data_IF_972497007962
#
_entry.id   IF_972497007962
#
_cell.length_a   1.000
_cell.length_b   1.000
_cell.length_c   1.000
_cell.angle_alpha   90.00
_cell.angle_beta   90.00
_cell.angle_gamma   90.00
#
_symmetry.space_group_name_H-M   'P 1'
#
loop_
_entity.id
_entity.type
_entity.pdbx_description
1 polymer ?
#
# COMPACT_ATOMS: atom_id res chain seq x y z
N UNK A 1 -16.50 12.31 13.32
CA UNK A 1 -15.59 11.42 12.64
C UNK A 1 -15.49 10.43 13.79
N UNK A 2 -15.77 9.17 13.18
CA UNK A 2 -15.87 8.01 14.34
C UNK A 2 -14.33 7.06 13.65
N UNK A 3 -13.82 7.00 14.24
CA UNK A 3 -12.13 5.79 14.31
C UNK A 3 -12.18 4.55 15.02
N UNK A 4 -11.66 3.87 14.99
CA UNK A 4 -10.86 2.84 15.68
C UNK A 4 -9.93 2.93 16.81
N UNK A 5 -8.87 3.70 16.12
CA UNK A 5 -7.55 4.28 16.28
C UNK A 5 -7.63 5.67 17.22
N UNK A 6 -7.32 5.35 18.51
CA UNK A 6 -7.38 6.86 19.39
C UNK A 6 -6.43 7.34 19.05
N UNK A 7 -5.38 7.33 18.19
CA UNK A 7 -4.25 8.76 17.83
C UNK A 7 -4.95 9.51 16.46
N UNK A 8 -4.35 10.36 16.51
CA UNK A 8 -4.43 11.74 15.43
C UNK A 8 -3.89 10.86 14.32
N UNK A 9 -5.10 11.54 12.63
CA UNK A 9 -4.60 10.60 11.78
C UNK A 9 -3.40 11.26 11.26
N UNK A 10 -2.58 10.49 11.08
CA UNK A 10 -1.17 9.81 10.72
C UNK A 10 -0.22 9.40 9.38
N UNK A 11 0.47 9.62 9.19
CA UNK A 11 1.05 9.15 7.49
C UNK A 11 1.54 7.50 7.94
N UNK A 12 0.56 6.90 7.38
CA UNK A 12 1.05 5.23 7.45
C UNK A 12 2.09 5.23 6.78
N UNK A 13 2.56 5.84 5.66
CA UNK A 13 3.36 5.28 5.07
C UNK A 13 4.92 5.49 5.34
N UNK A 14 4.95 6.65 6.29
CA UNK A 14 5.91 6.32 7.51
C UNK A 14 6.16 5.29 8.62
N UNK A 15 5.56 4.59 8.32
CA UNK A 15 5.72 2.90 9.26
C UNK A 15 6.51 1.92 8.83
N UNK A 16 6.56 2.42 7.43
CA UNK A 16 7.79 1.15 7.09
C UNK A 16 9.09 2.11 6.88
N UNK A 17 8.55 3.24 6.71
CA UNK A 17 10.37 4.05 6.01
C UNK A 17 11.09 4.74 7.33
N UNK A 18 10.28 4.54 8.36
CA UNK A 18 10.58 5.31 9.60
C UNK A 18 10.25 4.25 10.67
N UNK A 19 10.57 2.76 10.48
CA UNK A 19 10.15 1.72 11.84
C UNK A 19 11.46 2.09 12.94
N UNK A 20 12.51 2.14 12.67
CA UNK A 20 12.98 2.51 13.88
C UNK A 20 13.78 3.51 13.85
N UNK A 21 12.91 4.70 13.57
CA UNK A 21 13.79 6.07 13.48
C UNK A 21 13.41 6.63 15.07
N UNK A 22 13.71 7.34 15.93
CA UNK A 22 13.10 7.37 16.87
C UNK A 22 12.05 8.79 16.99
N UNK A 23 11.42 8.24 16.44
CA UNK A 23 10.28 9.45 16.15
C UNK A 23 8.76 9.15 17.27
N UNK A 24 8.57 9.92 17.79
CA UNK A 24 7.27 10.37 18.88
C UNK A 24 6.28 10.51 17.96
N UNK A 25 4.83 9.10 18.79
CA UNK A 25 3.37 9.46 17.45
C UNK A 25 3.00 10.38 17.08
N UNK A 26 3.42 11.62 17.74
CA UNK A 26 3.09 13.12 17.07
C UNK A 26 3.66 13.26 15.74
N UNK A 27 4.90 13.17 15.50
CA UNK A 27 5.93 13.05 14.34
C UNK A 27 5.15 12.45 13.46
N UNK A 28 4.42 11.84 13.03
CA UNK A 28 3.44 10.53 12.03
C UNK A 28 2.28 11.40 11.46
N UNK A 29 1.98 12.68 12.61
CA UNK A 29 1.09 13.17 12.27
C UNK A 29 0.74 14.01 11.21
N UNK A 30 -0.62 14.13 10.48
CA UNK A 30 -1.25 14.94 9.24
C UNK A 30 -1.16 16.08 9.89
N UNK A 31 -1.86 16.75 11.04
CA UNK A 31 -2.59 17.61 11.66
C UNK A 31 -2.23 17.93 12.93
N UNK A 32 -2.16 19.37 13.30
CA UNK A 32 -1.98 19.74 14.37
C UNK A 32 -2.91 19.10 15.48
N UNK A 33 -2.31 19.58 16.49
CA UNK A 33 -3.15 18.66 17.98
C UNK A 33 -4.49 19.50 17.89
N UNK A 34 -4.55 20.48 18.05
CA UNK A 34 -5.83 21.53 17.98
C UNK A 34 -6.47 21.56 17.23
N UNK A 35 -6.06 21.04 15.55
CA UNK A 35 -6.99 20.76 14.42
C UNK A 35 -8.77 20.71 14.65
N UNK A 36 -8.81 19.26 15.13
CA UNK A 36 -9.95 18.77 15.54
C UNK A 36 -11.16 20.03 16.33
N UNK A 37 -10.63 20.36 16.85
CA UNK A 37 -11.28 21.57 17.53
C UNK A 37 -11.67 23.05 16.94
N UNK A 38 -10.42 23.30 16.30
CA UNK A 38 -10.03 24.61 15.28
C UNK A 38 -11.53 24.34 14.12
N UNK A 39 -11.53 22.94 13.38
CA UNK A 39 -12.39 22.56 12.42
C UNK A 39 -13.47 22.25 12.82
N UNK A 40 -14.01 22.03 13.94
CA UNK A 40 -15.19 21.75 15.37
C UNK A 40 -15.91 20.47 14.22
N UNK A 41 -14.63 19.11 14.95
CA UNK A 41 -14.85 18.09 14.18
C UNK A 41 -14.90 17.23 15.64
N UNK A 42 -16.13 16.62 15.86
CA UNK A 42 -16.38 15.69 17.08
C UNK A 42 -15.87 14.50 16.58
N UNK A 43 -14.73 13.88 17.42
CA UNK A 43 -14.92 12.56 17.28
C UNK A 43 -15.31 11.67 18.10
N UNK A 44 -15.15 10.69 17.54
CA UNK A 44 -16.07 9.34 18.37
C UNK A 44 -14.76 8.22 18.38
N UNK A 45 -14.15 7.93 19.41
CA UNK A 45 -13.54 6.57 19.53
C UNK A 45 -14.89 5.18 19.31
N UNK A 46 -14.62 4.54 18.68
CA UNK A 46 -15.33 3.26 18.67
C UNK A 46 -14.74 2.13 17.53
N UNK A 47 -15.64 1.00 17.89
CA UNK A 47 -15.31 0.11 16.56
C UNK A 47 -17.16 0.08 15.96
N UNK A 48 -17.13 0.27 14.60
CA UNK A 48 -18.31 0.37 13.66
C UNK A 48 -18.57 -1.14 13.33
N UNK A 49 -19.83 -1.06 13.84
CA UNK A 49 -20.55 -2.50 13.72
C UNK A 49 -21.78 -2.53 12.38
N UNK A 50 -21.89 -1.61 12.41
CA UNK A 50 -23.50 -1.48 11.55
C UNK A 50 -23.75 -0.22 10.83
N UNK A 51 -23.93 -0.22 9.73
CA UNK A 51 -24.39 1.00 8.95
C UNK A 51 -25.50 1.10 8.26
N UNK A 52 -26.71 1.17 9.06
CA UNK A 52 -27.90 1.50 8.34
C UNK A 52 -28.67 2.73 7.72
N UNK A 53 -28.25 2.36 7.01
CA UNK A 53 -28.06 2.94 5.85
C UNK A 53 -29.97 3.63 5.69
N UNK A 54 -30.97 2.79 5.72
CA UNK A 54 -32.03 2.90 5.91
C UNK A 54 -32.77 4.32 6.68
N UNK A 55 -32.26 4.30 8.56
CA UNK A 55 -32.42 5.12 9.33
C UNK A 55 -31.42 6.00 9.45
N UNK A 56 -30.37 6.05 8.31
CA UNK A 56 -29.13 7.21 8.47
C UNK A 56 -28.64 7.22 10.30
N UNK A 57 -28.33 6.11 10.27
CA UNK A 57 -27.09 5.68 11.82
C UNK A 57 -26.09 4.59 10.93
N UNK A 58 -25.16 4.95 11.78
CA UNK A 58 -23.91 4.38 12.82
C UNK A 58 -24.11 3.61 14.06
N UNK A 59 -23.93 2.12 13.56
CA UNK A 59 -24.19 1.85 15.09
C UNK A 59 -22.77 1.30 15.21
N UNK A 60 -22.36 1.65 16.52
CA UNK A 60 -20.98 1.24 17.37
C UNK A 60 -20.93 -0.20 17.94
N UNK A 61 -19.87 -1.17 18.12
CA UNK A 61 -19.93 -2.56 19.02
C UNK A 61 -20.25 -2.33 20.08
N UNK A 62 -20.69 -1.11 20.66
CA UNK A 62 -20.91 -0.65 22.22
C UNK A 62 -22.00 -0.11 22.29
N UNK A 63 -23.49 -0.45 21.47
CA UNK A 63 -24.39 0.01 21.32
C UNK A 63 -24.58 1.58 20.75
N UNK A 64 -23.56 2.38 21.01
CA UNK A 64 -23.86 3.85 20.62
C UNK A 64 -24.16 3.72 18.96
N UNK A 65 -25.56 5.00 18.62
CA UNK A 65 -25.42 5.01 17.38
C UNK A 65 -25.14 6.75 17.03
N UNK A 66 -24.95 6.74 16.33
CA UNK A 66 -24.78 8.31 15.73
C UNK A 66 -25.43 8.63 14.15
N UNK A 67 -26.48 9.08 14.30
CA UNK A 67 -27.34 9.85 13.00
C UNK A 67 -26.31 10.56 12.29
N UNK A 68 -26.58 10.73 11.20
CA UNK A 68 -26.63 11.67 9.98
C UNK A 68 -27.15 11.81 9.04
N UNK A 69 -26.89 12.96 8.16
CA UNK A 69 -27.57 13.16 6.50
C UNK A 69 -26.51 12.91 5.95
N UNK A 70 -25.39 13.13 6.07
CA UNK A 70 -24.25 12.28 4.68
C UNK A 70 -23.44 11.61 5.27
N UNK A 71 -23.01 10.31 5.20
CA UNK A 71 -22.17 9.62 5.80
C UNK A 71 -20.80 9.24 4.54
N UNK A 72 -19.47 9.43 5.03
CA UNK A 72 -18.36 9.10 4.02
C UNK A 72 -17.88 8.01 4.78
N UNK A 73 -18.12 6.66 3.89
CA UNK A 73 -17.13 5.68 4.13
C UNK A 73 -15.85 5.60 3.90
N UNK A 74 -14.82 5.56 5.08
CA UNK A 74 -13.16 5.64 4.85
C UNK A 74 -12.32 5.02 5.93
N UNK A 75 -13.08 3.81 5.68
CA UNK A 75 -12.71 2.64 6.62
C UNK A 75 -11.34 2.00 6.31
N UNK A 76 -10.84 2.23 5.22
CA UNK A 76 -10.03 1.88 4.24
C UNK A 76 -9.34 0.56 3.84
N UNK A 77 -8.08 -0.19 4.12
CA UNK A 77 -8.15 -1.36 4.03
C UNK A 77 -7.15 -2.10 5.27
N UNK A 78 -7.06 -3.48 5.23
CA UNK A 78 -6.24 -4.57 6.25
C UNK A 78 -5.50 -5.19 5.25
N UNK A 79 -4.35 -5.66 5.70
CA UNK A 79 -3.41 -6.60 5.02
C UNK A 79 -4.24 -8.26 4.75
N UNK A 80 -3.63 -8.62 3.57
CA UNK A 80 -4.23 -9.80 3.60
C UNK A 80 -2.96 -10.98 4.01
N UNK A 81 -3.31 -11.50 5.05
CA UNK A 81 -2.84 -12.76 5.47
C UNK A 81 -3.37 -13.75 5.01
N UNK A 82 -2.40 -14.43 4.11
CA UNK A 82 -2.49 -15.71 3.23
C UNK A 82 -2.54 -17.18 4.58
N UNK A 83 -4.18 -17.68 4.31
CA UNK A 83 -4.11 -18.61 5.34
C UNK A 83 -3.19 -19.86 4.66
N UNK A 84 -2.27 -19.91 6.08
CA UNK A 84 -1.08 -20.94 6.76
C UNK A 84 -1.44 -21.18 7.71
N UNK A 85 -0.75 -22.80 8.28
CA UNK A 85 -0.98 -23.69 9.60
C UNK A 85 -0.07 -22.63 10.52
N UNK A 86 -0.87 -21.66 11.39
CA UNK A 86 0.04 -20.87 12.66
C UNK A 86 -0.04 -19.48 11.84
N UNK A 87 -0.95 -19.57 10.90
CA UNK A 87 -0.69 -17.87 10.77
C UNK A 87 -1.37 -16.89 11.46
N UNK A 88 -1.75 -17.45 13.04
CA UNK A 88 -2.37 -16.54 13.80
C UNK A 88 -1.45 -16.26 15.51
N UNK A 89 -0.17 -17.45 14.87
CA UNK A 89 0.47 -16.89 15.80
C UNK A 89 1.20 -15.63 16.53
N UNK A 90 1.39 -15.62 17.57
CA UNK A 90 1.57 -13.80 17.96
C UNK A 90 2.96 -12.77 17.18
N UNK A 91 4.02 -14.02 16.98
CA UNK A 91 5.00 -13.62 16.34
C UNK A 91 4.89 -13.17 14.43
N UNK A 92 3.54 -13.26 14.23
CA UNK A 92 3.29 -13.11 12.64
C UNK A 92 2.36 -11.88 12.76
N UNK A 93 2.53 -11.15 11.55
CA UNK A 93 2.34 -9.97 11.92
C UNK A 93 2.17 -8.99 10.72
N UNK A 94 1.66 -8.41 10.41
CA UNK A 94 1.60 -7.08 9.74
C UNK A 94 2.12 -5.58 10.17
N UNK A 95 2.02 -4.47 9.49
CA UNK A 95 2.74 -3.30 9.58
C UNK A 95 1.60 -2.30 8.81
N UNK A 96 0.74 -1.80 9.86
CA UNK A 96 -0.48 -1.49 9.13
C UNK A 96 -0.85 0.09 10.07
N UNK A 97 -0.69 -0.16 11.53
CA UNK A 97 -0.56 0.70 12.17
C UNK A 97 0.44 1.11 13.77
N UNK A 98 0.27 2.04 14.52
CA UNK A 98 1.29 2.11 15.49
C UNK A 98 1.61 1.03 16.29
N UNK A 99 0.43 0.43 16.55
CA UNK A 99 0.50 -0.84 17.59
C UNK A 99 1.24 -1.90 16.91
N UNK A 100 1.19 -2.34 15.24
CA UNK A 100 2.13 -3.17 15.02
C UNK A 100 3.16 -3.33 15.18
N UNK A 101 3.50 -1.64 14.69
CA UNK A 101 5.03 -0.86 14.56
C UNK A 101 5.88 -1.62 16.28
N UNK A 102 4.83 -1.20 16.78
CA UNK A 102 5.45 -1.40 18.86
C UNK A 102 5.64 -3.05 18.63
N UNK A 103 4.51 -3.29 17.87
CA UNK A 103 4.54 -5.11 18.13
C UNK A 103 5.72 -6.14 17.55
N UNK A 104 6.03 -5.42 16.34
CA UNK A 104 7.45 -5.84 16.11
C UNK A 104 8.53 -5.51 16.78
N UNK A 105 9.05 -4.35 17.35
CA UNK A 105 9.95 -4.06 18.06
C UNK A 105 9.98 -4.86 19.29
N UNK A 106 8.93 -5.27 20.08
CA UNK A 106 8.80 -5.66 21.05
C UNK A 106 9.07 -7.36 20.87
N UNK A 107 8.81 -7.54 19.50
CA UNK A 107 9.37 -9.59 19.39
C UNK A 107 10.75 -9.01 18.75
N UNK A 108 11.69 -8.25 18.45
CA UNK A 108 13.10 -8.32 18.19
C UNK A 108 13.84 -8.27 19.22
N UNK A 109 13.26 -8.18 20.70
CA UNK A 109 13.87 -8.13 21.69
C UNK A 109 14.40 -9.61 22.13
N UNK A 110 13.62 -10.65 21.79
CA UNK A 110 13.72 -11.61 21.77
C UNK A 110 14.74 -12.71 20.76
N UNK A 111 14.86 -11.99 19.65
CA UNK A 111 15.92 -12.54 18.82
C UNK A 111 16.04 -11.46 17.40
N UNK A 112 16.70 -12.07 16.38
CA UNK A 112 17.06 -11.02 15.09
C UNK A 112 16.48 -11.45 13.78
N UNK A 113 16.17 -12.94 13.96
CA UNK A 113 15.71 -13.00 12.69
C UNK A 113 14.42 -13.03 11.95
N UNK A 114 14.34 -12.34 11.03
CA UNK A 114 13.09 -11.64 10.66
C UNK A 114 12.54 -12.49 9.12
N UNK A 115 11.78 -12.13 8.80
CA UNK A 115 11.01 -13.31 7.81
C UNK A 115 9.83 -12.55 7.32
N UNK A 116 9.75 -11.89 5.70
CA UNK A 116 9.24 -10.96 5.38
C UNK A 116 8.41 -12.24 4.38
N UNK A 117 7.23 -12.51 4.64
CA UNK A 117 6.35 -12.64 3.19
C UNK A 117 5.38 -12.05 2.73
N UNK A 118 5.96 -11.41 1.43
CA UNK A 118 6.20 -10.63 0.30
C UNK A 118 7.00 -9.65 -0.11
N UNK A 119 6.81 -9.89 -1.42
CA UNK A 119 8.42 -9.02 -2.24
C UNK A 119 7.78 -7.82 -2.43
N UNK A 120 7.09 -7.09 -2.44
CA UNK A 120 5.95 -6.00 -3.13
C UNK A 120 6.87 -4.31 -2.12
N UNK A 121 6.44 -3.13 -2.55
CA UNK A 121 6.67 -2.57 -1.95
C UNK A 121 7.34 -2.02 -0.16
N UNK A 122 6.28 -2.38 0.60
CA UNK A 122 5.84 -2.62 1.72
C UNK A 122 6.75 -3.46 2.14
N UNK A 123 6.83 -4.42 2.21
CA UNK A 123 7.64 -5.87 2.28
C UNK A 123 9.27 -5.61 2.28
N UNK A 124 9.48 -4.57 1.45
CA UNK A 124 10.67 -4.26 1.19
C UNK A 124 11.24 -3.75 1.51
N UNK A 125 10.46 -2.26 2.08
CA UNK A 125 10.64 -1.18 2.65
C UNK A 125 10.84 -1.63 4.23
N UNK A 126 10.13 -2.59 4.56
CA UNK A 126 10.42 -3.02 5.97
C UNK A 126 11.45 -4.09 6.13
N UNK A 127 11.42 -4.63 4.88
CA UNK A 127 12.80 -5.68 5.10
C UNK A 127 14.47 -4.68 5.45
N UNK A 128 14.41 -3.54 4.52
CA UNK A 128 15.63 -2.81 4.51
C UNK A 128 15.54 -2.10 5.88
N UNK A 129 14.58 -1.33 6.60
CA UNK A 129 14.43 -0.92 7.80
C UNK A 129 14.69 -2.31 8.88
N UNK A 130 14.10 -3.24 8.82
CA UNK A 130 14.90 -4.44 9.69
C UNK A 130 16.17 -4.89 9.43
N UNK A 131 16.56 -5.13 8.47
CA UNK A 131 18.15 -4.48 7.68
C UNK A 131 18.90 -3.85 8.50
N UNK A 132 18.92 -2.58 8.16
CA UNK A 132 19.45 -1.31 8.90
C UNK A 132 19.69 -2.03 10.92
N UNK A 133 18.28 -2.62 11.33
CA UNK A 133 18.43 -2.78 12.61
C UNK A 133 19.33 -3.49 13.23
N UNK A 134 19.76 -3.98 12.41
CA UNK A 134 20.81 -5.72 12.56
C UNK A 134 19.87 -6.74 12.75
N UNK A 135 19.01 -7.11 11.90
CA UNK A 135 18.37 -8.30 11.68
C UNK A 135 19.22 -9.07 10.62
N UNK A 136 19.18 -10.38 10.88
CA UNK A 136 18.93 -11.39 9.61
C UNK A 136 18.00 -11.41 8.77
N UNK A 137 17.33 -10.56 7.58
CA UNK A 137 16.30 -10.62 7.14
C UNK A 137 15.92 -11.61 6.01
N UNK A 138 15.09 -12.48 5.87
CA UNK A 138 14.70 -13.34 4.45
C UNK A 138 13.63 -12.51 3.93
N UNK A 139 13.34 -12.47 2.59
CA UNK A 139 12.19 -11.95 2.05
C UNK A 139 11.80 -13.31 1.01
N UNK A 140 10.55 -13.60 1.09
CA UNK A 140 9.54 -14.56 0.55
C UNK A 140 9.02 -14.16 -0.48
N UNK A 141 8.71 -14.69 -1.65
CA UNK A 141 8.12 -13.95 -2.39
C UNK A 141 7.74 -15.26 -3.00
N UNK A 142 6.24 -15.70 -3.16
CA UNK A 142 5.12 -16.49 -4.18
C UNK A 142 5.44 -16.35 -5.59
N UNK A 143 5.47 -14.99 -5.79
CA UNK A 143 5.56 -14.82 -7.67
C UNK A 143 7.16 -15.27 -8.02
N UNK A 144 7.27 -15.54 -9.11
CA UNK A 144 8.71 -15.95 -9.65
C UNK A 144 9.62 -14.73 -9.86
N UNK A 145 9.43 -13.54 -9.10
CA UNK A 145 10.38 -12.14 -9.05
C UNK A 145 9.52 -11.31 -7.98
N UNK A 146 10.80 -10.31 -7.29
CA UNK A 146 10.45 -9.06 -6.49
C UNK A 146 9.23 -8.18 -7.64
N UNK A 147 8.02 -7.50 -6.85
CA UNK A 147 7.26 -6.53 -7.53
C UNK A 147 6.87 -7.43 -8.88
N UNK A 148 6.29 -8.46 -9.15
CA UNK A 148 6.27 -9.11 -10.19
C UNK A 148 4.69 -8.25 -11.10
N UNK A 149 4.22 -7.58 -10.34
CA UNK A 149 3.12 -6.88 -10.97
C UNK A 149 3.40 -5.04 -10.81
N UNK A 150 4.55 -4.83 -10.74
CA UNK A 150 5.05 -3.15 -10.92
C UNK A 150 5.84 -2.94 -11.54
N UNK A 151 6.85 -4.28 -11.93
CA UNK A 151 8.34 -4.27 -12.63
C UNK A 151 8.29 -5.29 -13.26
N UNK A 152 8.98 -5.58 -14.88
CA UNK A 152 9.66 -6.20 -15.60
C UNK A 152 10.41 -7.40 -15.12
N UNK A 153 10.61 -8.60 -15.81
CA UNK A 153 11.72 -8.85 -15.57
C UNK A 153 12.88 -8.03 -15.21
N UNK A 154 13.74 -7.94 -15.68
CA UNK A 154 14.56 -7.11 -15.74
C UNK A 154 15.14 -6.23 -14.86
N UNK A 155 13.73 -5.28 -14.48
CA UNK A 155 13.88 -4.24 -13.66
C UNK A 155 14.01 -5.16 -12.04
N UNK A 156 13.15 -6.41 -11.98
CA UNK A 156 12.73 -6.49 -10.87
C UNK A 156 14.45 -7.93 -10.57
N UNK A 157 14.98 -8.31 -11.40
CA UNK A 157 16.40 -8.73 -11.42
C UNK A 157 17.32 -8.13 -11.39
N UNK A 158 17.38 -6.89 -11.86
CA UNK A 158 18.30 -5.73 -11.17
C UNK A 158 17.83 -5.64 -9.35
N UNK A 159 16.35 -5.63 -9.20
CA UNK A 159 16.36 -4.79 -7.71
C UNK A 159 16.67 -6.30 -7.13
N UNK A 160 16.40 -6.92 -7.26
CA UNK A 160 16.61 -8.88 -6.41
C UNK A 160 18.26 -8.46 -6.24
N UNK A 161 19.28 -7.96 -7.28
CA UNK A 161 20.55 -8.00 -7.34
C UNK A 161 20.84 -7.26 -6.20
N UNK A 162 20.29 -5.94 -6.37
CA UNK A 162 20.40 -4.79 -5.20
C UNK A 162 20.01 -5.26 -4.13
N UNK A 163 18.77 -5.62 -3.18
CA UNK A 163 18.64 -6.16 -2.26
C UNK A 163 19.47 -7.10 -1.59
N UNK A 164 20.04 -8.16 -2.68
CA UNK A 164 20.96 -9.24 -1.62
C UNK A 164 22.27 -8.95 -1.53
N UNK A 165 22.81 -7.87 -2.75
CA UNK A 165 24.08 -7.47 -2.15
C UNK A 165 24.11 -6.39 -0.77
N UNK A 166 22.76 -6.04 -0.54
CA UNK A 166 22.23 -5.38 0.67
C UNK A 166 22.74 -6.11 1.97
N UNK A 167 22.47 -7.40 1.80
CA UNK A 167 22.82 -8.87 2.95
C UNK A 167 20.83 -8.92 3.31
N UNK A 168 20.20 -8.81 2.27
CA UNK A 168 19.23 -9.50 2.61
C UNK A 168 18.96 -10.78 1.59
N UNK A 169 18.46 -11.76 2.44
CA UNK A 169 18.36 -12.90 1.63
C UNK A 169 16.96 -12.92 0.93
N UNK A 170 16.75 -13.51 -0.54
CA UNK A 170 15.62 -13.65 -0.91
C UNK A 170 15.44 -14.68 -1.37
N UNK A 171 14.04 -15.45 -1.38
CA UNK A 171 13.66 -16.69 -1.99
C UNK A 171 12.32 -16.11 -2.83
N UNK A 172 12.36 -16.78 -4.08
CA UNK A 172 11.48 -16.79 -5.17
C UNK A 172 10.63 -17.94 -5.25
N UNK A 173 9.53 -18.02 -5.82
CA UNK A 173 8.89 -19.27 -5.77
C UNK A 173 8.32 -19.34 -4.51
N UNK A 174 8.80 -18.83 -3.85
CA UNK A 174 8.33 -19.44 -2.06
C UNK A 174 7.09 -19.41 -1.26
N UNK A 175 6.15 -20.55 -1.62
CA UNK A 175 5.30 -20.80 -0.91
C UNK A 175 5.31 -20.95 0.91
N UNK A 176 4.77 -20.37 1.89
CA UNK A 176 5.02 -20.79 2.87
C UNK A 176 3.56 -22.10 2.89
N UNK A 177 3.84 -22.84 3.82
CA UNK A 177 2.96 -23.76 4.05
C UNK A 177 2.94 -23.47 5.74
N UNK A 178 3.44 -22.98 6.73
CA UNK A 178 3.45 -22.83 8.02
C UNK A 178 4.09 -21.96 8.70
N UNK A 179 3.71 -21.54 10.44
CA UNK A 179 4.77 -21.14 11.20
C UNK A 179 4.33 -22.67 12.72
N UNK A 180 5.69 -22.65 12.73
CA UNK A 180 5.95 -23.67 14.18
C UNK A 180 7.06 -23.40 14.37
N UNK A 181 7.01 -23.32 15.96
CA UNK A 181 7.93 -23.90 16.69
C UNK A 181 9.14 -22.45 16.81
N UNK A 182 8.74 -21.72 16.25
CA UNK A 182 9.83 -20.19 15.86
C UNK A 182 10.35 -20.35 14.32
N UNK A 183 9.79 -20.77 13.16
CA UNK A 183 10.15 -21.39 12.22
C UNK A 183 9.16 -21.00 10.94
N UNK A 184 9.51 -20.68 10.09
CA UNK A 184 8.54 -20.44 8.85
C UNK A 184 9.14 -21.90 8.09
N UNK A 185 8.47 -23.07 7.65
CA UNK A 185 8.44 -23.75 6.83
C UNK A 185 7.67 -23.82 5.47
N UNK A 186 8.31 -23.74 4.14
CA UNK A 186 7.89 -23.70 2.89
C UNK A 186 7.35 -24.80 2.43
N UNK A 187 6.82 -24.91 1.59
CA UNK A 187 5.93 -26.12 0.77
C UNK A 187 7.23 -27.24 0.33
N UNK A 188 7.96 -26.57 0.09
CA UNK A 188 9.28 -27.38 -0.47
C UNK A 188 9.66 -28.11 0.98
N UNK A 189 9.71 -27.74 1.90
CA UNK A 189 10.09 -28.38 3.18
C UNK A 189 11.28 -27.46 4.02
N UNK A 190 11.39 -26.26 3.47
CA UNK A 190 12.78 -25.42 3.85
C UNK A 190 11.94 -24.61 5.07
N UNK A 191 13.41 -24.52 5.72
CA UNK A 191 12.99 -24.28 7.44
C UNK A 191 13.71 -23.27 7.56
N UNK A 192 13.12 -21.79 8.53
CA UNK A 192 13.69 -20.77 8.04
C UNK A 192 13.50 -19.78 9.74
N UNK A 193 14.54 -20.23 10.45
CA UNK A 193 13.95 -19.19 11.50
C UNK A 193 13.34 -18.18 11.75
N UNK A 194 12.41 -17.45 12.55
CA UNK A 194 12.23 -16.39 12.64
C UNK A 194 11.40 -15.96 14.20
N UNK A 195 12.07 -15.29 14.31
CA UNK A 195 11.31 -14.28 15.70
C UNK A 195 10.42 -13.32 15.12
N UNK A 196 10.06 -12.93 13.98
CA UNK A 196 9.35 -12.26 13.70
C UNK A 196 8.85 -12.58 12.12
N UNK A 197 7.67 -12.83 11.92
CA UNK A 197 6.95 -12.93 10.70
C UNK A 197 6.04 -11.44 10.43
N UNK A 198 6.44 -10.69 9.38
CA UNK A 198 5.59 -9.53 9.09
C UNK A 198 5.45 -10.32 7.43
N UNK A 199 3.98 -9.94 7.30
CA UNK A 199 2.87 -10.36 6.00
C UNK A 199 2.66 -9.09 5.22
N UNK A 200 2.99 -9.41 3.69
CA UNK A 200 2.85 -7.41 3.25
C UNK A 200 2.12 -8.39 1.96
N UNK A 201 1.60 -8.98 1.89
CA UNK A 201 0.67 -9.82 0.38
C UNK A 201 -0.01 -9.16 -0.19
N UNK A 202 0.03 -7.40 -0.17
CA UNK A 202 -1.18 -6.87 -0.26
C UNK A 202 -2.61 -6.38 0.64
N UNK A 203 -3.76 -5.69 0.33
CA UNK A 203 -4.49 -5.06 1.11
C UNK A 203 -5.76 -6.14 0.56
N UNK A 204 -6.63 -5.68 1.46
CA UNK A 204 -8.27 -6.21 1.36
C UNK A 204 -9.07 -4.93 1.45
N UNK A 205 -10.02 -4.05 0.95
CA UNK A 205 -10.94 -3.01 1.37
C UNK A 205 -11.58 -3.71 2.97
N UNK A 206 -11.95 -2.46 3.86
CA UNK A 206 -12.49 -2.78 4.41
C UNK A 206 -14.34 -2.55 4.02
N UNK A 207 -14.78 -3.41 3.76
CA UNK A 207 -16.35 -3.08 2.53
C UNK A 207 -17.37 -3.44 2.91
N UNK A 208 -17.04 -4.87 4.31
CA UNK A 208 -18.05 -5.90 4.71
C UNK A 208 -19.63 -5.12 5.65
N UNK A 209 -18.63 -4.12 6.34
CA UNK A 209 -20.09 -3.04 6.67
C UNK A 209 -21.21 -2.44 5.74
N UNK A 210 -20.45 -2.12 5.21
CA UNK A 210 -21.44 -1.59 3.47
C UNK A 210 -22.12 -2.16 2.80
N UNK A 211 -21.25 -3.41 2.61
CA UNK A 211 -22.11 -4.51 1.63
C UNK A 211 -23.31 -5.14 2.74
N UNK A 212 -22.91 -5.51 3.32
CA UNK A 212 -24.28 -5.34 4.69
C UNK A 212 -25.59 -4.99 4.75
N UNK A 213 -24.92 -3.42 4.56
CA UNK A 213 -25.98 -2.13 4.20
C UNK A 213 -26.56 -1.99 2.97
N UNK A 214 -26.72 -2.88 1.97
CA UNK A 214 -26.51 -2.66 0.55
C UNK A 214 -26.07 -1.74 -0.64
N UNK A 215 -24.76 -1.72 -0.02
CA UNK A 215 -23.80 -0.96 -0.72
C UNK A 215 -23.27 -1.72 -1.99
N UNK A 216 -23.04 -1.27 -3.16
CA UNK A 216 -22.45 -2.60 -4.31
C UNK A 216 -21.27 -2.30 -3.74
N UNK A 217 -20.12 -3.38 -4.28
CA UNK A 217 -19.26 -3.94 -3.50
C UNK A 217 -18.92 -4.72 -4.97
N UNK A 218 -17.42 -4.59 -5.42
CA UNK A 218 -16.74 -5.52 -6.22
C UNK A 218 -15.52 -5.83 -5.70
N UNK A 219 -14.81 -5.25 -5.87
CA UNK A 219 -13.29 -5.55 -4.95
C UNK A 219 -12.95 -4.83 -3.84
N UNK A 220 -13.98 -4.18 -4.32
CA UNK A 220 -14.02 -3.05 -3.00
C UNK A 220 -15.39 -2.20 -3.00
N UNK A 221 -15.62 -0.80 -2.34
CA UNK A 221 -17.10 0.04 -2.32
C UNK A 221 -17.13 0.90 -3.60
N UNK A 222 -18.00 -0.13 -4.72
CA UNK A 222 -18.31 0.95 -5.97
C UNK A 222 -18.70 2.56 -5.92
N UNK A 223 -17.86 3.26 -6.56
CA UNK A 223 -18.55 4.68 -6.42
C UNK A 223 -18.22 5.34 -8.03
N UNK A 224 -19.32 6.27 -7.76
CA UNK A 224 -19.05 7.25 -9.50
C UNK A 224 -17.65 7.79 -9.37
N UNK A 225 -17.38 9.06 -10.29
CA UNK A 225 -16.97 9.99 -9.88
C UNK A 225 -17.05 11.37 -9.30
N UNK A 226 -18.51 11.51 -8.22
CA UNK A 226 -18.86 12.39 -7.25
C UNK A 226 -18.49 11.66 -6.15
N UNK A 227 -17.94 10.20 -5.98
CA UNK A 227 -17.57 9.32 -4.82
C UNK A 227 -18.91 8.73 -4.27
N UNK A 228 -20.00 8.66 -4.80
CA UNK A 228 -21.47 8.49 -4.49
C UNK A 228 -21.45 6.80 -4.50
N UNK A 229 -21.86 6.97 -3.50
CA UNK A 229 -22.62 5.05 -3.85
C UNK A 229 -24.15 4.98 -4.11
N UNK A 230 -24.18 4.01 -4.69
CA UNK A 230 -25.63 3.63 -5.27
C UNK A 230 -26.41 3.36 -4.05
N UNK A 231 -26.31 4.27 -2.64
CA UNK A 231 -26.95 4.02 -1.56
C UNK A 231 -27.32 5.91 -1.36
N UNK A 232 -28.26 6.09 -1.27
CA UNK A 232 -28.23 8.04 -1.64
C UNK A 232 -27.88 8.06 -0.22
N UNK A 233 -26.66 9.54 -0.08
CA UNK A 233 -25.85 9.93 0.68
C UNK A 233 -25.23 9.62 1.59
N UNK A 234 -24.58 8.17 1.33
CA UNK A 234 -23.52 7.36 1.08
C UNK A 234 -22.22 7.58 0.16
N UNK A 235 -21.26 8.42 0.67
CA UNK A 235 -19.96 8.35 -0.06
C UNK A 235 -19.22 7.10 0.37
N UNK A 236 -18.09 6.76 -1.01
CA UNK A 236 -16.80 6.09 0.11
C UNK A 236 -15.62 6.77 -0.88
N UNK A 237 -14.32 7.28 0.08
CA UNK A 237 -13.33 7.57 -0.25
C UNK A 237 -11.74 6.84 -0.24
N UNK A 238 -10.96 6.35 -0.39
CA UNK A 238 -9.34 6.01 0.21
C UNK A 238 -9.26 4.16 -0.83
N UNK A 239 -8.44 3.34 -0.12
CA UNK A 239 -8.75 2.14 0.03
C UNK A 239 -10.08 1.42 0.10
N UNK A 240 -10.70 1.89 0.57
CA UNK A 240 -12.19 0.67 0.58
C UNK A 240 -13.28 1.32 -0.99
N UNK A 241 -12.78 2.06 -1.17
CA UNK A 241 -13.86 2.76 -2.41
C UNK A 241 -12.71 2.10 -3.90
N UNK A 242 -13.65 1.70 -4.80
CA UNK A 242 -13.48 1.52 -5.92
C UNK A 242 -14.25 2.34 -7.20
N UNK A 243 -13.14 3.13 -8.28
CA UNK A 243 -13.66 3.58 -9.29
C UNK A 243 -13.60 3.67 -10.45
N UNK A 244 -14.37 2.78 -11.17
CA UNK A 244 -14.47 2.36 -12.31
C UNK A 244 -13.63 1.47 -12.79
N UNK A 245 -13.68 0.46 -11.75
CA UNK A 245 -12.94 -0.69 -11.78
C UNK A 245 -11.76 -1.10 -11.17
N UNK A 246 -11.44 -0.04 -10.58
CA UNK A 246 -10.18 0.08 -10.38
C UNK A 246 -10.48 0.48 -8.52
N UNK A 247 -9.63 -0.44 -7.50
CA UNK A 247 -9.10 0.15 -6.46
C UNK A 247 -7.72 -0.08 -6.27
N UNK A 248 -7.27 1.51 -5.82
CA UNK A 248 -6.00 2.30 -5.86
C UNK A 248 -5.08 2.00 -5.12
N UNK A 249 -5.35 1.74 -3.86
CA UNK A 249 -4.62 2.10 -2.86
C UNK A 249 -3.36 2.98 -2.80
N UNK A 250 -3.63 3.74 -3.22
CA UNK A 250 -2.45 4.65 -3.01
C UNK A 250 -3.10 5.64 -2.42
N UNK A 251 -2.05 6.54 -1.39
CA UNK A 251 -2.07 7.83 -0.47
C UNK A 251 -2.48 8.93 -1.34
N UNK A 252 -2.47 9.45 -2.28
CA UNK A 252 -2.56 10.55 -2.93
C UNK A 252 -3.94 10.47 -3.83
N UNK A 253 -4.15 9.42 -3.97
CA UNK A 253 -5.45 8.67 -4.69
C UNK A 253 -6.38 8.61 -3.57
N UNK A 254 -6.35 8.28 -2.67
CA UNK A 254 -7.51 8.33 -1.09
C UNK A 254 -7.51 9.61 -0.51
N UNK A 255 -6.20 10.68 -0.67
CA UNK A 255 -6.25 12.24 -0.57
C UNK A 255 -7.34 12.64 -1.63
N UNK A 256 -7.14 12.81 -2.74
CA UNK A 256 -7.85 13.61 -3.54
C UNK A 256 -9.65 12.56 -3.88
N UNK A 257 -9.85 11.57 -3.67
CA UNK A 257 -11.26 10.92 -3.46
C UNK A 257 -11.99 11.59 -2.53
N UNK A 258 -10.79 11.62 -0.96
CA UNK A 258 -11.58 12.28 -0.09
C UNK A 258 -11.63 13.64 0.01
N UNK A 259 -10.99 14.61 -0.46
CA UNK A 259 -11.76 15.91 -1.25
C UNK A 259 -12.94 15.62 -1.52
N UNK A 260 -13.02 14.94 -2.73
CA UNK A 260 -14.19 14.85 -3.53
C UNK A 260 -15.34 14.73 -2.93
N UNK A 261 -15.20 13.79 -2.03
CA UNK A 261 -16.48 12.93 -1.10
C UNK A 261 -17.35 13.99 -0.47
N UNK A 262 -15.68 14.75 0.58
CA UNK A 262 -15.98 15.77 1.54
C UNK A 262 -16.76 16.70 0.93
N UNK A 263 -16.41 17.55 -0.48
CA UNK A 263 -16.94 18.55 -1.01
C UNK A 263 -18.43 18.28 -1.58
N UNK A 264 -18.84 17.18 -1.99
CA UNK A 264 -19.91 16.29 -2.32
C UNK A 264 -21.04 16.40 -1.56
N UNK A 265 -20.39 15.72 -0.15
CA UNK A 265 -21.16 15.64 0.79
C UNK A 265 -21.66 17.04 1.47
N UNK A 266 -21.12 17.95 1.35
CA UNK A 266 -21.47 19.15 1.66
C UNK A 266 -22.23 20.06 0.97
N UNK A 267 -22.45 19.58 -0.73
CA UNK A 267 -23.66 20.01 -1.07
C UNK A 267 -22.71 20.44 -2.89
N UNK A 268 -21.88 20.33 -3.08
CA UNK A 268 -20.89 21.06 -3.85
C UNK A 268 -20.74 19.98 -5.62
N UNK A 269 -20.55 20.34 -6.44
CA UNK A 269 -20.62 19.31 -7.57
C UNK A 269 -19.34 19.15 -7.77
N UNK A 270 -18.16 18.14 -7.48
CA UNK A 270 -16.65 18.30 -7.38
C UNK A 270 -16.73 16.91 -8.07
N UNK A 271 -16.12 16.70 -9.28
CA UNK A 271 -15.77 15.38 -10.40
C UNK A 271 -13.96 14.99 -10.03
N UNK A 272 -14.58 13.67 -9.09
CA UNK A 272 -13.10 12.98 -9.12
C UNK A 272 -12.26 12.27 -10.43
N UNK A 273 -11.15 12.79 -10.61
CA UNK A 273 -10.76 12.45 -11.86
C UNK A 273 -9.49 11.54 -11.46
N UNK A 274 -9.29 10.41 -11.29
CA UNK A 274 -8.16 9.28 -11.49
C UNK A 274 -6.74 10.01 -12.08
N UNK A 275 -5.31 10.12 -11.63
CA UNK A 275 -4.34 10.24 -11.93
C UNK A 275 -3.23 9.76 -12.14
N UNK A 276 -2.34 9.40 -12.98
CA UNK A 276 -1.23 8.38 -13.08
C UNK A 276 0.40 9.06 -12.03
N UNK A 277 -0.04 7.87 -10.76
CA UNK A 277 0.81 8.29 -9.78
C UNK A 277 1.88 7.72 -10.28
N UNK A 278 3.10 7.77 -9.99
CA UNK A 278 4.73 7.20 -9.82
C UNK A 278 4.56 6.81 -8.03
N UNK A 279 5.18 5.53 -8.30
CA UNK A 279 5.78 4.56 -7.10
C UNK A 279 7.27 5.02 -6.69
N UNK A 280 7.52 5.76 -5.52
CA UNK A 280 8.40 5.74 -5.53
C UNK A 280 9.15 5.33 -4.12
N UNK A 281 10.50 4.20 -3.82
CA UNK A 281 10.80 3.17 -3.32
C UNK A 281 12.77 3.69 -2.94
N UNK A 282 13.21 3.59 -1.70
CA UNK A 282 14.05 4.37 -1.35
C UNK A 282 14.52 2.81 0.00
N UNK A 283 15.49 2.10 -1.06
CA UNK A 283 15.97 1.05 -0.36
C UNK A 283 17.45 0.08 -0.38
N UNK A 284 18.09 -0.53 0.59
CA UNK A 284 18.86 -0.94 0.03
C UNK A 284 20.36 0.34 -0.72
N UNK A 285 20.35 1.18 0.09
CA UNK A 285 20.98 3.00 -0.21
C UNK A 285 20.76 2.68 -2.28
N UNK A 286 19.80 2.54 -2.84
CA UNK A 286 19.30 2.66 -4.28
C UNK A 286 17.43 3.67 -4.18
N UNK A 287 17.70 4.00 -4.86
CA UNK A 287 16.32 4.87 -5.22
C UNK A 287 15.37 3.85 -6.42
N UNK A 288 13.91 3.54 -6.86
CA UNK A 288 13.22 3.11 -7.83
C UNK A 288 12.08 3.75 -7.47
N UNK A 289 12.06 4.47 -9.05
CA UNK A 289 10.66 5.11 -9.24
C UNK A 289 10.04 4.17 -10.43
N UNK A 290 8.73 3.78 -10.51
CA UNK A 290 7.84 3.13 -11.36
C UNK A 290 6.65 4.24 -11.71
N UNK A 291 6.24 4.64 -12.82
CA UNK A 291 5.13 5.26 -13.24
C UNK A 291 4.45 4.73 -14.01
N UNK A 292 2.97 4.52 -14.86
CA UNK A 292 2.13 3.67 -15.86
C UNK A 292 2.32 2.45 -15.76
N UNK A 293 2.19 1.88 -16.58
CA UNK A 293 2.14 0.62 -16.97
C UNK A 293 3.41 -0.24 -17.61
N UNK A 294 4.24 -1.07 -16.33
CA UNK A 294 5.51 -0.54 -16.52
C UNK A 294 5.21 -2.68 -16.24
N UNK A 295 4.70 -3.41 -16.46
CA UNK A 295 4.57 -5.06 -16.89
C UNK A 295 3.31 -5.13 -16.87
N UNK A 296 3.44 -6.95 -17.11
CA UNK A 296 2.19 -7.54 -18.01
C UNK A 296 2.52 -8.31 -19.13
N UNK A 297 1.81 -8.90 -19.59
CA UNK A 297 1.90 -9.51 -21.39
C UNK A 297 1.49 -8.94 -22.00
N UNK A 298 1.28 -7.58 -22.15
CA UNK A 298 1.05 -6.65 -23.17
C UNK A 298 2.13 -6.37 -24.22
N UNK A 299 1.82 -6.25 -25.46
CA UNK A 299 3.06 -5.99 -26.63
C UNK A 299 3.87 -4.68 -26.95
N UNK A 300 4.76 -4.85 -25.34
CA UNK A 300 5.51 -3.69 -25.23
C UNK A 300 6.45 -3.29 -26.24
N UNK A 301 6.46 -2.02 -26.79
CA UNK A 301 8.35 -1.84 -27.74
C UNK A 301 8.36 -1.13 -26.71
N UNK A 302 10.01 -1.83 -25.92
CA UNK A 302 10.80 -0.83 -24.69
C UNK A 302 11.92 -0.21 -25.50
N UNK A 303 12.49 0.60 -24.42
CA UNK A 303 13.77 1.00 -24.82
C UNK A 303 14.47 1.21 -23.73
N UNK A 304 15.57 0.55 -23.38
CA UNK A 304 16.45 0.00 -21.96
C UNK A 304 17.66 0.77 -21.89
N UNK A 305 17.92 1.72 -21.20
CA UNK A 305 19.39 1.69 -20.80
C UNK A 305 19.83 1.17 -19.20
N UNK A 306 20.62 0.00 -19.27
CA UNK A 306 21.04 -0.77 -18.12
C UNK A 306 22.31 -0.87 -17.56
N UNK A 307 22.90 -0.07 -16.96
CA UNK A 307 24.41 -0.42 -15.97
C UNK A 307 24.09 -1.55 -14.99
N UNK A 308 24.66 -2.38 -15.19
CA UNK A 308 24.66 -3.79 -13.89
C UNK A 308 25.78 -3.25 -13.07
N UNK A 309 26.93 -2.32 -13.34
CA UNK A 309 28.27 -2.35 -12.51
C UNK A 309 27.83 -1.15 -11.50
N UNK A 310 27.18 -0.01 -11.88
CA UNK A 310 26.47 0.90 -11.26
C UNK A 310 25.08 0.58 -10.64
N UNK A 311 24.46 -0.61 -11.29
CA UNK A 311 23.23 -0.85 -10.79
C UNK A 311 22.11 0.16 -11.35
N UNK A 312 22.33 0.86 -12.43
CA UNK A 312 21.01 1.76 -13.15
C UNK A 312 20.62 0.99 -13.76
N UNK A 313 19.48 1.53 -13.95
CA UNK A 313 18.58 1.20 -14.69
C UNK A 313 17.23 2.38 -15.41
N UNK A 314 17.37 2.71 -16.86
CA UNK A 314 16.26 4.03 -17.13
C UNK A 314 15.05 2.76 -18.23
N UNK A 315 13.94 1.99 -18.00
CA UNK A 315 13.47 1.72 -19.05
C UNK A 315 11.66 2.38 -19.50
N UNK A 316 12.05 2.86 -20.83
CA UNK A 316 10.85 2.77 -21.53
C UNK A 316 9.61 1.86 -22.02
N UNK A 317 8.11 2.26 -21.86
CA UNK A 317 7.32 1.10 -22.08
C UNK A 317 6.23 1.87 -23.26
N UNK A 318 6.39 1.10 -24.25
CA UNK A 318 5.08 1.89 -25.19
C UNK A 318 4.35 0.78 -26.05
N UNK A 319 3.48 1.50 -26.25
CA UNK A 319 1.93 0.93 -26.48
C UNK A 319 1.49 1.57 -27.17
N UNK A 320 1.14 1.22 -28.29
CA UNK A 320 0.79 1.67 -29.79
C UNK A 320 1.42 3.15 -29.85
N UNK A 321 2.88 3.11 -29.86
CA UNK A 321 4.01 3.57 -29.94
C UNK A 321 3.24 5.15 -29.08
N UNK A 322 2.73 4.79 -28.45
CA UNK A 322 2.49 5.57 -27.15
C UNK A 322 2.98 5.43 -25.58
N UNK A 323 3.80 6.41 -24.82
CA UNK A 323 4.59 6.04 -23.84
C UNK A 323 3.18 5.59 -22.95
N UNK A 324 3.67 4.49 -21.87
CA UNK A 324 2.42 4.29 -21.10
C UNK A 324 3.12 4.16 -19.61
N UNK A 325 4.56 3.80 -19.86
CA UNK A 325 4.72 3.65 -18.66
C UNK A 325 6.50 3.56 -18.24
N UNK A 326 6.93 3.64 -17.39
CA UNK A 326 8.40 4.24 -17.62
C UNK A 326 9.08 3.31 -15.65
N UNK A 327 10.38 2.38 -15.66
CA UNK A 327 11.29 2.30 -14.33
C UNK A 327 12.18 2.53 -14.42
N UNK A 328 12.67 3.26 -13.19
CA UNK A 328 13.84 4.03 -13.31
C UNK A 328 14.09 3.61 -11.79
N UNK A 329 15.56 2.91 -11.80
CA UNK A 329 16.28 2.40 -10.88
C UNK A 329 17.71 2.63 -10.86
N UNK A 330 17.77 3.36 -9.59
CA UNK A 330 19.46 3.87 -9.11
C UNK A 330 19.52 4.99 -9.59
N UNK A 331 19.56 5.75 -10.37
CA UNK A 331 19.16 7.24 -10.91
C UNK A 331 17.95 7.49 -11.18
N UNK A 332 17.04 8.04 -10.29
CA UNK A 332 15.74 8.91 -10.53
C UNK A 332 15.36 10.63 -10.82
N UNK A 333 16.88 11.07 -11.11
CA UNK A 333 16.78 12.33 -11.24
C UNK A 333 15.58 12.67 -12.31
N UNK A 334 15.17 12.16 -13.17
CA UNK A 334 14.40 11.98 -14.56
C UNK A 334 12.59 12.18 -14.13
N UNK A 335 12.65 12.05 -12.69
CA UNK A 335 11.51 11.39 -12.04
C UNK A 335 10.11 12.23 -12.75
N UNK A 336 10.62 14.04 -12.50
CA UNK A 336 9.43 14.68 -13.19
C UNK A 336 9.47 14.83 -14.39
N UNK A 337 9.95 14.38 -15.08
CA UNK A 337 10.11 14.71 -16.74
C UNK A 337 9.62 13.00 -17.31
N UNK A 338 9.80 12.26 -16.72
CA UNK A 338 9.18 11.02 -17.00
C UNK A 338 7.47 10.82 -16.25
N UNK A 339 7.27 11.89 -15.47
CA UNK A 339 5.95 11.34 -15.21
C UNK A 339 4.73 12.49 -15.84
N UNK A 340 5.68 13.61 -16.43
CA UNK A 340 5.13 14.34 -16.94
C UNK A 340 4.76 13.85 -18.96
N UNK A 341 5.69 13.26 -19.32
CA UNK A 341 5.88 12.49 -20.85
C UNK A 341 4.72 11.09 -20.81
N UNK A 342 4.56 10.33 -19.32
CA UNK A 342 3.55 9.19 -19.65
C UNK A 342 2.11 9.87 -19.07
N UNK A 343 2.19 10.62 -18.00
CA UNK A 343 0.90 11.89 -18.29
C UNK A 343 0.50 12.10 -20.00
N UNK A 344 1.09 13.07 -20.15
CA UNK A 344 0.93 13.56 -21.51
C UNK A 344 1.08 12.47 -22.88
N UNK A 345 1.08 11.35 -22.34
CA UNK A 345 0.79 10.54 -23.39
C UNK A 345 1.85 10.38 -24.81
N UNK A 346 2.88 10.62 -24.64
CA UNK A 346 3.67 11.58 -25.55
C UNK A 346 3.98 10.37 -26.73
N UNK A 347 4.20 10.13 -28.07
CA UNK A 347 4.72 9.31 -29.22
C UNK A 347 6.12 8.77 -28.40
N UNK A 348 6.60 7.70 -29.34
CA UNK A 348 7.60 7.63 -29.54
C UNK A 348 8.89 8.09 -29.79
N UNK A 349 8.54 8.73 -31.32
CA UNK A 349 9.55 9.75 -31.75
C UNK A 349 9.92 11.26 -30.90
N UNK A 350 8.66 11.28 -30.45
CA UNK A 350 9.00 12.81 -28.85
C UNK A 350 9.63 12.16 -28.46
N UNK A 351 9.98 11.28 -27.57
CA UNK A 351 10.92 10.92 -26.41
C UNK A 351 12.17 10.88 -27.29
N UNK A 352 12.36 9.87 -28.67
CA UNK A 352 13.35 9.43 -29.15
C UNK A 352 13.55 9.67 -30.17
N UNK A 353 13.35 11.14 -30.78
CA UNK A 353 13.70 12.02 -32.22
C UNK A 353 15.02 11.18 -32.26
N UNK A 354 15.38 10.61 -34.16
CA UNK A 354 16.00 9.86 -34.85
C UNK A 354 17.07 10.65 -35.33
#
# INVERSE_FOLDING_TARGET
MVSLEKETPYNRTLLTKAMFANLEPKDYNFIGPDWFEKMKVRRVNGVIAELNAANKKVVLADGRAIEYDKCIYALGSYFFVPPFEGCEDSRVTTIRTLQDLEKVKGLLESGKEAVLVGGGVVGLEAAWELKKYGCNVTVLEAAPSLMANKLDPAASGLLQKLVEKSGIRVIVNAATEKYEDGEIVLKDGTRLPANVVVVSCGVRANSLIAEAAGVKVNRAIVVNDRMETNVPGVYAAGDCAEFEGMNYALWPEADNQGKAAGANAAGDDVRFVSETYGMTMHLCNTELYAIGKTSGNEPFRTVEFLDPVRGTLKKYFFLHNVLCGVTLIGDTSDLVRVTDLVNSKVLFDEVFPG
#
